data_IF_622951108862
#
_entry.id   IF_622951108862
#
_cell.length_a   1.000
_cell.length_b   1.000
_cell.length_c   1.000
_cell.angle_alpha   90.00
_cell.angle_beta   90.00
_cell.angle_gamma   90.00
#
_symmetry.space_group_name_H-M   'P 1'
#
loop_
_entity.id
_entity.type
_entity.pdbx_description
1 polymer ?
#
# COMPACT_ATOMS: atom_id res chain seq x y z
N UNK A 1 -8.26 -13.18 13.28
CA UNK A 1 -8.31 -12.40 14.45
C UNK A 1 -7.07 -10.94 14.20
N UNK A 2 -6.94 -10.91 14.70
CA UNK A 2 -6.41 -9.63 15.10
C UNK A 2 -6.63 -8.46 14.65
N UNK A 3 -8.00 -8.05 15.02
CA UNK A 3 -8.83 -7.12 14.84
C UNK A 3 -9.04 -5.90 15.87
N UNK A 4 -7.51 -6.37 16.38
CA UNK A 4 -7.22 -5.70 18.11
C UNK A 4 -7.59 -4.31 17.81
N UNK A 5 -7.20 -3.63 16.59
CA UNK A 5 -7.33 -2.11 16.50
C UNK A 5 -8.45 -1.82 15.41
N UNK A 6 -9.59 -2.44 15.81
CA UNK A 6 -10.62 -1.88 14.97
C UNK A 6 -10.45 -1.81 13.97
N UNK A 7 -9.36 -2.23 13.25
CA UNK A 7 -9.13 -2.27 11.74
C UNK A 7 -9.22 -1.23 10.78
N UNK A 8 -9.54 -1.07 9.39
CA UNK A 8 -9.33 0.01 8.45
C UNK A 8 -10.59 1.28 9.30
N UNK A 9 -11.64 0.63 9.77
CA UNK A 9 -12.89 1.97 10.13
C UNK A 9 -12.06 2.63 11.14
N UNK A 10 -10.84 2.21 11.70
CA UNK A 10 -10.46 3.34 13.11
C UNK A 10 -9.80 4.10 12.74
N UNK A 11 -8.93 4.16 11.02
CA UNK A 11 -8.55 5.12 10.81
C UNK A 11 -8.70 6.52 10.50
N UNK A 12 -7.82 7.27 10.71
CA UNK A 12 -8.42 8.78 10.47
C UNK A 12 -8.71 8.46 8.90
N UNK A 13 -10.25 9.49 8.51
CA UNK A 13 -10.51 9.35 6.91
C UNK A 13 -9.46 9.61 5.77
N UNK A 14 -8.43 10.82 6.01
CA UNK A 14 -7.61 10.89 4.90
C UNK A 14 -6.48 9.54 5.04
N UNK A 15 -5.87 9.15 5.98
CA UNK A 15 -5.03 8.04 5.68
C UNK A 15 -5.40 6.82 5.30
N UNK A 16 -6.91 6.42 5.10
CA UNK A 16 -7.79 5.44 4.82
C UNK A 16 -8.29 5.77 3.04
N UNK A 17 -8.19 6.90 2.88
CA UNK A 17 -8.67 7.61 1.32
C UNK A 17 -7.33 6.98 0.88
N UNK A 18 -6.40 7.84 1.40
CA UNK A 18 -4.95 7.16 0.87
C UNK A 18 -4.33 5.81 0.66
N UNK A 19 -4.39 5.17 1.99
CA UNK A 19 -4.12 3.73 1.47
C UNK A 19 -5.68 3.29 0.53
N UNK A 20 -6.46 3.57 0.42
CA UNK A 20 -7.35 2.92 -0.57
C UNK A 20 -7.03 3.26 -1.93
N UNK A 21 -6.43 4.54 -1.67
CA UNK A 21 -6.01 4.89 -3.37
C UNK A 21 -4.35 4.18 -3.81
N UNK A 22 -4.16 4.01 -2.87
CA UNK A 22 -2.80 3.27 -3.30
C UNK A 22 -2.94 1.87 -3.97
N UNK A 23 -3.82 1.19 -3.00
CA UNK A 23 -4.44 -0.17 -3.67
C UNK A 23 -5.00 -0.17 -4.80
N UNK A 24 -5.88 0.66 -5.28
CA UNK A 24 -6.29 1.22 -6.60
C UNK A 24 -5.71 1.45 -7.66
N UNK A 25 -4.26 2.15 -7.27
CA UNK A 25 -3.41 2.03 -8.18
C UNK A 25 -2.50 0.64 -8.32
N UNK A 26 -2.17 0.19 -6.98
CA UNK A 26 -1.49 -0.58 -7.51
C UNK A 26 -1.93 -1.80 -8.15
N UNK A 27 -3.35 -1.84 -7.78
CA UNK A 27 -4.01 -3.15 -8.74
C UNK A 27 -4.03 -2.66 -10.53
N UNK A 28 -4.35 -1.32 -10.45
CA UNK A 28 -4.83 -0.95 -11.95
C UNK A 28 -3.74 -1.34 -12.68
N UNK A 29 -1.99 -0.97 -12.22
CA UNK A 29 -0.92 -1.46 -12.70
C UNK A 29 -0.91 -3.04 -12.63
N UNK A 30 -1.22 -3.87 -12.09
CA UNK A 30 -1.48 -5.38 -12.18
C UNK A 30 -2.31 -5.66 -13.52
N UNK A 31 -3.51 -4.74 -13.82
CA UNK A 31 -4.07 -5.51 -14.67
C UNK A 31 -3.66 -4.87 -15.96
N UNK A 32 -2.98 -3.72 -15.80
CA UNK A 32 -2.49 -2.70 -17.34
C UNK A 32 -1.66 -3.61 -17.99
N UNK A 33 -0.16 -3.79 -16.60
CA UNK A 33 0.89 -3.66 -17.43
C UNK A 33 1.58 -4.91 -16.49
N UNK A 34 1.01 -6.12 -16.28
CA UNK A 34 1.91 -6.76 -15.35
C UNK A 34 1.88 -8.18 -16.18
N UNK A 35 0.92 -8.62 -16.78
CA UNK A 35 0.41 -9.38 -17.33
C UNK A 35 0.00 -10.70 -16.05
N UNK A 36 0.13 -10.50 -14.79
CA UNK A 36 0.03 -11.41 -13.87
C UNK A 36 -1.43 -12.15 -13.96
N UNK A 37 -1.13 -13.87 -13.39
CA UNK A 37 -2.66 -14.50 -13.50
C UNK A 37 -3.32 -14.46 -11.99
N UNK A 38 -2.04 -13.82 -11.27
CA UNK A 38 -2.71 -13.37 -9.36
C UNK A 38 -2.17 -12.28 -8.83
N UNK A 39 -3.11 -11.91 -7.92
CA UNK A 39 -2.59 -10.74 -7.52
C UNK A 39 -3.19 -10.97 -6.04
N UNK A 40 -2.12 -10.79 -4.82
CA UNK A 40 -2.58 -10.37 -3.31
C UNK A 40 -2.38 -9.38 -2.67
N UNK A 41 -3.53 -9.07 -2.22
CA UNK A 41 -4.03 -7.87 -1.25
C UNK A 41 -4.00 -8.26 0.21
N UNK A 42 -3.03 -7.61 0.94
CA UNK A 42 -3.28 -8.10 2.41
C UNK A 42 -3.36 -6.78 3.19
N UNK A 43 -4.04 -6.31 4.17
CA UNK A 43 -3.83 -5.64 5.27
C UNK A 43 -4.04 -5.96 6.27
N UNK A 44 -2.92 -5.67 7.40
CA UNK A 44 -2.71 -6.26 8.68
C UNK A 44 -2.93 -4.44 9.71
N UNK A 45 -3.59 -4.64 10.72
CA UNK A 45 -3.76 -4.20 11.45
C UNK A 45 -3.16 -4.50 12.91
N UNK A 46 -2.13 -3.43 13.34
CA UNK A 46 -1.79 -4.02 15.23
C UNK A 46 -1.46 -2.38 15.69
N UNK A 47 -1.23 -2.67 16.79
CA UNK A 47 -1.33 -1.49 17.92
C UNK A 47 0.22 -2.05 18.57
N UNK A 48 0.79 -0.54 18.55
CA UNK A 48 2.04 -0.65 19.21
C UNK A 48 2.01 -0.16 20.81
N UNK A 49 3.19 -0.05 21.95
CA UNK A 49 2.60 -0.25 22.92
C UNK A 49 2.31 1.30 23.38
N UNK A 50 2.53 1.69 22.66
CA UNK A 50 2.17 3.46 22.91
C UNK A 50 0.62 3.85 22.73
N UNK A 51 0.24 2.44 21.98
CA UNK A 51 -1.35 2.78 21.67
C UNK A 51 -1.61 3.05 20.12
N UNK A 52 -0.69 3.16 19.50
CA UNK A 52 -0.57 4.02 18.45
C UNK A 52 -1.12 3.11 17.11
N UNK A 53 -1.60 2.97 16.29
CA UNK A 53 -2.18 1.80 15.41
C UNK A 53 -0.81 2.04 14.09
N UNK A 54 -0.60 0.55 14.06
CA UNK A 54 0.30 0.35 12.73
C UNK A 54 -0.88 -0.34 11.58
N UNK A 55 -0.94 -0.04 10.19
CA UNK A 55 -1.52 -0.34 9.16
C UNK A 55 -0.15 -0.65 8.29
N UNK A 56 -0.45 -2.23 7.73
CA UNK A 56 0.58 -2.46 6.55
C UNK A 56 -0.41 -2.97 5.62
N UNK A 57 0.05 -2.24 4.40
CA UNK A 57 -1.10 -2.87 2.87
C UNK A 57 0.03 -3.61 2.46
N UNK A 58 0.25 -4.42 1.85
CA UNK A 58 1.01 -5.17 0.83
C UNK A 58 0.01 -5.67 -0.64
N UNK A 59 0.52 -5.36 -1.28
CA UNK A 59 0.00 -5.88 -2.83
C UNK A 59 1.05 -6.59 -3.63
N UNK A 60 0.69 -7.91 -4.15
CA UNK A 60 1.97 -8.50 -4.91
C UNK A 60 1.43 -9.25 -5.72
N UNK A 61 1.93 -9.44 -7.23
CA UNK A 61 1.85 -10.14 -7.91
C UNK A 61 2.92 -10.98 -9.19
N UNK A 62 2.11 -12.00 -9.07
CA UNK A 62 3.09 -13.04 -10.05
C UNK A 62 3.41 -12.70 -11.56
N UNK A 63 3.28 -11.50 -11.75
CA UNK A 63 3.47 -10.67 -13.29
C UNK A 63 4.99 -10.53 -13.65
N UNK A 64 4.60 -10.05 -14.82
CA UNK A 64 6.33 -9.84 -15.05
C UNK A 64 7.34 -9.25 -14.47
N UNK A 65 6.77 -8.49 -13.54
CA UNK A 65 7.97 -7.30 -13.21
C UNK A 65 8.07 -5.65 -13.93
N UNK A 66 9.60 -4.72 -13.34
CA UNK A 66 9.62 -4.46 -14.46
C UNK A 66 11.17 -4.25 -13.63
N UNK A 67 12.00 -3.42 -14.60
CA UNK A 67 13.13 -2.96 -13.83
C UNK A 67 12.95 -1.42 -14.07
N UNK A 68 13.47 -1.64 -12.33
CA UNK A 68 12.86 -0.05 -11.59
C UNK A 68 14.02 1.07 -12.15
N UNK A 69 15.12 0.78 -12.50
CA UNK A 69 15.83 1.60 -13.16
C UNK A 69 15.84 2.47 -14.62
N UNK A 70 14.40 1.56 -14.85
CA UNK A 70 14.16 1.80 -16.43
C UNK A 70 12.89 2.64 -16.50
N UNK A 71 12.93 4.26 -16.93
CA UNK A 71 11.37 4.74 -17.53
C UNK A 71 10.53 4.16 -17.95
N UNK A 72 9.39 3.76 -17.15
CA UNK A 72 8.28 2.49 -18.21
C UNK A 72 6.99 3.63 -17.68
N UNK A 73 5.89 3.20 -18.07
CA UNK A 73 4.45 3.40 -17.71
C UNK A 73 3.96 3.35 -16.42
N UNK A 74 4.76 2.38 -15.82
CA UNK A 74 4.61 1.59 -14.63
C UNK A 74 5.24 2.83 -13.20
N UNK A 75 6.18 3.71 -13.57
CA UNK A 75 6.90 4.21 -12.90
C UNK A 75 5.83 5.69 -12.94
N UNK A 76 5.27 6.08 -13.39
CA UNK A 76 4.12 6.77 -13.39
C UNK A 76 2.38 5.84 -12.10
N UNK A 77 2.54 5.48 -12.00
CA UNK A 77 1.44 4.54 -11.18
C UNK A 77 2.68 4.94 -9.50
N UNK A 78 4.15 4.60 -9.90
CA UNK A 78 4.70 4.46 -8.32
C UNK A 78 4.90 5.89 -7.94
N UNK A 79 5.26 6.62 -8.66
CA UNK A 79 5.06 7.99 -8.21
C UNK A 79 3.82 8.51 -7.63
N UNK A 80 2.96 8.14 -8.48
CA UNK A 80 1.69 8.61 -7.78
C UNK A 80 1.17 8.09 -6.12
N UNK A 81 1.30 6.61 -6.34
CA UNK A 81 1.57 5.99 -4.78
C UNK A 81 2.41 6.77 -3.87
N UNK A 82 3.82 7.00 -4.39
CA UNK A 82 4.52 7.83 -3.36
C UNK A 82 4.22 9.03 -2.95
N UNK A 83 3.37 9.65 -4.03
CA UNK A 83 3.00 11.00 -3.60
C UNK A 83 1.60 11.04 -2.48
N UNK A 84 0.98 10.30 -2.41
CA UNK A 84 -0.27 9.19 -1.81
C UNK A 84 0.10 9.12 -0.49
N UNK A 85 1.53 8.18 -0.62
CA UNK A 85 1.94 7.85 0.77
C UNK A 85 2.19 9.02 1.66
N UNK A 86 2.99 10.19 0.92
CA UNK A 86 3.68 10.86 1.58
C UNK A 86 2.85 11.95 2.11
N UNK A 87 1.56 12.14 1.16
CA UNK A 87 0.11 12.42 1.65
C UNK A 87 0.32 12.61 3.33
N UNK A 88 -0.02 11.18 3.81
CA UNK A 88 -0.50 10.91 4.70
C UNK A 88 0.23 10.41 6.00
N UNK A 89 1.56 10.40 5.70
CA UNK A 89 2.81 9.89 6.14
C UNK A 89 3.15 8.50 6.38
N UNK A 90 2.67 7.93 5.20
CA UNK A 90 2.80 6.38 5.41
C UNK A 90 4.33 6.64 4.58
N UNK A 91 5.08 5.61 4.71
CA UNK A 91 6.40 4.65 3.93
C UNK A 91 5.87 3.94 2.96
N UNK A 92 6.31 4.01 1.99
CA UNK A 92 6.16 2.43 0.50
C UNK A 92 7.22 2.64 0.27
N UNK A 93 7.46 1.14 0.17
CA UNK A 93 8.37 0.37 -0.67
C UNK A 93 8.29 -0.37 -1.79
N UNK A 94 9.05 -0.41 -2.87
CA UNK A 94 8.66 -1.22 -3.99
C UNK A 94 9.91 -2.12 -4.25
N UNK A 95 9.33 -3.61 -4.45
CA UNK A 95 10.18 -4.41 -5.39
C UNK A 95 9.72 -5.34 -6.29
N UNK A 96 10.71 -4.79 -6.94
CA UNK A 96 10.13 -5.50 -8.61
C UNK A 96 11.18 -5.59 -9.32
N UNK A 97 11.31 -6.56 -10.17
CA UNK A 97 12.13 -6.94 -11.07
C UNK A 97 12.08 -7.54 -12.20
N UNK A 98 12.23 -8.20 -13.56
CA UNK A 98 11.81 -8.68 -14.81
C UNK A 98 11.72 -10.18 -14.25
N UNK A 99 10.70 -10.63 -14.59
CA UNK A 99 10.22 -12.03 -14.86
C UNK A 99 10.07 -12.16 -13.50
N UNK A 100 10.17 -11.50 -11.99
CA UNK A 100 10.02 -11.80 -10.71
C UNK A 100 8.40 -11.37 -9.84
N UNK A 101 7.73 -10.60 -10.79
CA UNK A 101 5.91 -9.69 -10.47
C UNK A 101 7.13 -8.44 -9.81
N UNK A 102 6.03 -8.11 -8.85
CA UNK A 102 6.39 -6.86 -7.88
C UNK A 102 5.01 -7.30 -6.67
N UNK A 103 5.87 -6.88 -5.73
CA UNK A 103 5.61 -6.45 -4.66
C UNK A 103 5.63 -4.81 -4.25
N UNK A 104 4.14 -4.55 -3.53
CA UNK A 104 4.60 -3.02 -3.07
C UNK A 104 3.80 -3.19 -1.45
N UNK A 105 4.52 -2.25 -0.73
CA UNK A 105 4.41 -2.62 1.16
C UNK A 105 4.06 -1.16 1.02
N UNK A 106 3.21 -0.75 1.84
CA UNK A 106 2.84 0.40 2.29
C UNK A 106 2.71 0.58 4.27
N UNK A 107 3.69 1.53 4.60
CA UNK A 107 3.05 1.29 6.37
C UNK A 107 2.77 2.64 6.88
N UNK A 108 1.48 2.38 7.50
CA UNK A 108 1.46 3.76 8.10
C UNK A 108 1.27 3.82 9.62
N UNK A 109 1.97 4.67 10.20
CA UNK A 109 1.23 4.40 12.19
C UNK A 109 1.27 6.14 12.36
N UNK A 110 0.36 5.81 13.08
CA UNK A 110 -0.67 6.88 13.90
C UNK A 110 -1.38 6.82 14.38
N UNK A 111 -2.25 7.62 15.38
CA UNK A 111 -3.36 7.87 16.52
C UNK A 111 -4.66 6.99 15.29
N UNK A 112 -5.33 6.67 16.25
CA UNK A 112 -6.69 6.42 15.51
C UNK A 112 -7.69 7.89 15.45
N UNK A 113 -8.08 7.26 14.15
CA UNK A 113 -9.48 8.82 13.89
C UNK A 113 -10.62 8.39 15.24
N UNK A 114 -11.19 9.62 14.71
CA UNK A 114 -12.54 9.74 15.55
C UNK A 114 -12.09 9.59 17.29
N UNK A 115 -10.93 9.89 18.02
CA UNK A 115 -10.62 10.00 18.77
C UNK A 115 -11.22 11.47 19.21
N UNK A 116 -11.43 12.04 19.07
CA UNK A 116 -11.26 13.83 19.10
C UNK A 116 -10.25 14.93 18.66
N UNK A 117 -9.42 14.22 17.72
CA UNK A 117 -8.62 14.89 17.33
C UNK A 117 -8.74 16.12 15.82
#
# INVERSE_FOLDING_TARGET
GGASCGGVCALPPQARVGLYRIAQESLSNVVKHSGASEAWVSLTCSENQSGAMQIELRVLDNGRGFDQDVVSPEHLGLRIMQERAAAIGARIWVDSSMGRGTEIVVAWSGLRGGEGN
#
